data_IF_213739205186
#
_entry.id   IF_213739205186
#
_cell.length_a   1.000
_cell.length_b   1.000
_cell.length_c   1.000
_cell.angle_alpha   90.00
_cell.angle_beta   90.00
_cell.angle_gamma   90.00
#
_symmetry.space_group_name_H-M   'P 1'
#
loop_
_entity.id
_entity.type
_entity.pdbx_description
1 polymer ?
#
# COMPACT_ATOMS: atom_id res chain seq x y z
N UNK A 1 8.75 46.33 25.59
CA UNK A 1 9.26 45.07 26.06
C UNK A 1 8.64 44.00 26.94
N UNK A 2 8.03 42.93 26.25
CA UNK A 2 8.75 42.02 25.41
C UNK A 2 7.73 40.69 25.45
N UNK A 3 6.82 40.77 25.09
CA UNK A 3 5.91 39.09 25.32
C UNK A 3 6.33 38.43 24.12
N UNK A 4 6.79 37.51 24.93
CA UNK A 4 7.88 36.29 23.82
C UNK A 4 6.82 35.20 23.20
N UNK A 5 6.20 35.15 22.97
CA UNK A 5 4.99 34.43 22.28
C UNK A 5 5.90 32.94 21.89
N UNK A 6 5.81 31.87 23.00
CA UNK A 6 6.40 30.82 22.18
C UNK A 6 5.82 30.00 21.43
N UNK A 7 7.85 29.23 20.69
CA UNK A 7 7.05 28.65 19.45
C UNK A 7 7.14 27.26 20.19
N UNK A 8 5.80 27.41 19.53
CA UNK A 8 4.94 25.79 19.36
C UNK A 8 5.60 25.27 18.49
N UNK A 9 6.24 24.43 18.94
CA UNK A 9 7.11 23.42 18.10
C UNK A 9 6.78 22.39 17.23
N UNK A 10 6.35 22.36 15.68
CA UNK A 10 5.96 21.71 14.65
C UNK A 10 6.50 20.30 15.17
N UNK A 11 6.21 19.80 15.79
CA UNK A 11 6.58 18.33 15.95
C UNK A 11 5.21 17.57 14.93
N UNK A 12 6.61 16.95 13.21
CA UNK A 12 5.57 16.15 12.51
C UNK A 12 4.74 14.74 13.45
N UNK A 13 3.62 14.83 13.40
CA UNK A 13 2.58 13.76 13.91
C UNK A 13 2.88 12.51 13.20
N UNK A 14 4.09 12.00 13.23
CA UNK A 14 4.44 10.84 12.01
C UNK A 14 2.97 9.58 13.01
N UNK A 15 2.13 9.73 12.15
CA UNK A 15 1.11 8.53 12.33
C UNK A 15 1.16 7.37 12.11
N UNK A 16 1.70 6.39 13.22
CA UNK A 16 1.55 4.81 12.93
C UNK A 16 0.60 4.59 12.09
N UNK A 17 0.75 3.95 11.17
CA UNK A 17 -1.17 2.96 11.20
C UNK A 17 -1.16 2.13 12.53
N UNK A 18 -2.34 2.05 12.95
CA UNK A 18 -2.70 1.38 13.93
C UNK A 18 -3.09 -0.68 12.88
N UNK A 19 -3.04 -1.15 13.87
CA UNK A 19 -3.39 -2.68 13.61
C UNK A 19 -4.52 -2.68 12.54
N UNK A 20 -5.54 -1.90 13.05
CA UNK A 20 -6.71 -2.00 12.75
C UNK A 20 -6.59 -1.49 10.72
N UNK A 21 -6.08 -0.39 10.79
CA UNK A 21 -5.57 0.00 9.52
C UNK A 21 -5.07 -0.79 8.67
N UNK A 22 -4.03 -1.51 9.37
CA UNK A 22 -3.58 -2.60 8.37
C UNK A 22 -4.63 -3.29 7.41
N UNK A 23 -5.44 -4.00 8.62
CA UNK A 23 -6.24 -5.25 8.21
C UNK A 23 -7.33 -4.39 7.23
N UNK A 24 -7.66 -3.58 7.54
CA UNK A 24 -8.72 -2.70 6.76
C UNK A 24 -8.14 -2.29 4.95
N UNK A 25 -6.99 -1.55 5.01
CA UNK A 25 -5.93 -1.54 4.01
C UNK A 25 -5.79 -2.86 3.26
N UNK A 26 -5.48 -4.16 4.02
CA UNK A 26 -5.77 -5.07 2.97
C UNK A 26 -6.56 -5.85 2.47
N UNK A 27 -7.99 -6.14 2.99
CA UNK A 27 -9.10 -5.86 2.30
C UNK A 27 -9.57 -5.31 1.28
N UNK A 28 -9.43 -3.42 1.26
CA UNK A 28 -9.50 -2.55 0.16
C UNK A 28 -8.52 -3.13 -0.76
N UNK A 29 -6.95 -3.16 -0.76
CA UNK A 29 -6.09 -3.97 -1.74
C UNK A 29 -6.45 -4.94 -2.31
N UNK A 30 -6.85 -6.23 -1.69
CA UNK A 30 -7.70 -7.27 -2.23
C UNK A 30 -8.61 -7.09 -3.19
N UNK A 31 -9.43 -6.79 -2.62
CA UNK A 31 -10.70 -5.96 -3.24
C UNK A 31 -10.48 -5.46 -4.92
N UNK A 32 -9.54 -4.24 -4.61
CA UNK A 32 -8.94 -3.80 -5.55
C UNK A 32 -7.94 -4.57 -6.79
N UNK A 33 -7.35 -5.04 -6.16
CA UNK A 33 -6.61 -6.47 -7.20
C UNK A 33 -7.34 -7.14 -7.55
N UNK A 34 -8.49 -7.81 -7.05
CA UNK A 34 -9.27 -8.89 -7.48
C UNK A 34 -10.05 -8.01 -8.60
N UNK A 35 -11.06 -6.76 -8.71
CA UNK A 35 -11.37 -6.15 -9.45
C UNK A 35 -10.47 -5.77 -11.02
N UNK A 36 -9.35 -5.12 -10.89
CA UNK A 36 -8.55 -5.06 -12.25
C UNK A 36 -7.96 -6.26 -12.52
N UNK A 37 -8.18 -7.71 -12.07
CA UNK A 37 -7.80 -8.89 -12.78
C UNK A 37 -9.19 -9.11 -13.72
N UNK A 38 -10.48 -9.34 -13.23
CA UNK A 38 -11.43 -9.66 -13.20
C UNK A 38 -12.11 -8.17 -14.67
N UNK A 39 -11.48 -7.25 -14.77
CA UNK A 39 -11.59 -6.25 -15.79
C UNK A 39 -11.06 -6.68 -16.65
N UNK A 40 -9.89 -7.11 -16.42
CA UNK A 40 -9.06 -7.32 -17.61
C UNK A 40 -9.02 -8.49 -18.33
N UNK A 41 -10.70 -9.41 -17.46
CA UNK A 41 -10.81 -10.72 -17.71
C UNK A 41 -10.01 -12.06 -17.75
N UNK A 42 -8.88 -11.60 -17.02
CA UNK A 42 -8.01 -12.76 -15.84
C UNK A 42 -8.04 -12.89 -15.16
N UNK A 43 -7.04 -14.36 -14.63
CA UNK A 43 -7.28 -14.65 -13.12
C UNK A 43 -5.72 -14.83 -12.78
N UNK A 44 -5.87 -14.24 -11.94
CA UNK A 44 -4.45 -14.36 -11.20
C UNK A 44 -3.97 -15.62 -10.79
N UNK A 45 -2.18 -15.64 -10.44
CA UNK A 45 -1.70 -17.04 -10.11
C UNK A 45 -2.06 -16.69 -8.82
N UNK A 46 -2.32 -17.89 -8.15
CA UNK A 46 -2.01 -18.40 -6.66
C UNK A 46 -1.11 -17.47 -6.11
N UNK A 47 -1.67 -16.83 -5.21
CA UNK A 47 -0.51 -16.23 -4.11
C UNK A 47 -0.51 -14.90 -4.56
N UNK A 48 -0.32 -14.51 -5.60
CA UNK A 48 0.50 -12.96 -6.40
C UNK A 48 -1.13 -12.13 -5.58
N UNK A 49 -2.25 -11.87 -5.53
CA UNK A 49 -2.70 -11.36 -4.61
C UNK A 49 -2.30 -10.85 -3.42
N UNK A 50 -1.99 -11.87 -2.84
CA UNK A 50 -1.55 -11.60 -1.09
C UNK A 50 -0.70 -11.09 -1.42
N UNK A 51 0.75 -11.61 -1.80
CA UNK A 51 2.38 -11.07 -2.01
C UNK A 51 2.02 -9.33 -2.41
N UNK A 52 1.05 -8.68 -3.13
CA UNK A 52 0.94 -7.75 -3.71
C UNK A 52 0.25 -6.75 -2.56
N UNK A 53 -0.51 -7.09 -1.43
CA UNK A 53 -1.16 -6.42 -0.73
C UNK A 53 -0.19 -6.33 0.84
N UNK A 54 0.70 -7.24 0.87
CA UNK A 54 1.66 -7.41 2.04
C UNK A 54 2.84 -6.32 1.45
N UNK A 55 3.12 -6.48 0.34
CA UNK A 55 3.67 -5.52 0.05
C UNK A 55 3.84 -3.96 -0.01
N UNK A 56 2.36 -3.84 -0.50
CA UNK A 56 1.80 -2.62 -0.27
C UNK A 56 1.74 -1.67 1.47
N UNK A 57 1.75 -2.84 2.25
CA UNK A 57 1.34 -2.36 3.61
C UNK A 57 2.68 -2.29 3.76
N UNK A 58 3.83 -3.43 3.78
CA UNK A 58 4.83 -3.32 3.71
C UNK A 58 5.64 -0.99 3.96
N UNK A 59 5.33 -1.18 2.20
CA UNK A 59 5.77 0.36 2.08
C UNK A 59 5.38 1.12 2.41
N UNK A 60 3.56 1.12 2.80
CA UNK A 60 2.96 2.08 3.46
C UNK A 60 3.72 2.63 4.85
N UNK A 61 4.10 1.72 5.58
CA UNK A 61 4.56 1.67 6.97
C UNK A 61 6.55 2.43 7.13
N UNK A 62 6.59 1.60 5.81
CA UNK A 62 8.41 2.41 5.37
C UNK A 62 8.31 3.97 5.36
N UNK A 63 6.67 4.35 5.08
CA UNK A 63 6.62 5.84 4.59
C UNK A 63 6.42 5.93 2.88
N UNK A 64 6.58 4.88 1.95
CA UNK A 64 5.73 5.24 1.07
C UNK A 64 4.20 6.01 0.57
N UNK A 65 4.14 6.66 -0.39
CA UNK A 65 2.73 7.07 -0.17
C UNK A 65 2.04 6.00 -1.01
N UNK A 66 0.45 6.13 -1.03
CA UNK A 66 0.11 4.91 -1.65
C UNK A 66 0.59 4.45 -3.48
N UNK A 67 0.55 5.96 -4.24
CA UNK A 67 0.95 5.76 -5.40
C UNK A 67 2.61 4.81 -5.96
N UNK A 68 3.36 5.37 -5.38
CA UNK A 68 4.87 4.65 -5.43
C UNK A 68 5.01 3.71 -4.67
N UNK A 69 4.10 3.04 -3.52
CA UNK A 69 4.05 1.68 -2.84
C UNK A 69 3.11 0.84 -3.69
N UNK A 70 1.97 1.34 -5.08
CA UNK A 70 1.54 0.47 -5.47
C UNK A 70 2.41 0.08 -6.60
N UNK A 71 2.56 1.26 -7.46
CA UNK A 71 3.55 1.06 -8.61
C UNK A 71 4.63 0.11 -8.45
N UNK A 72 5.48 0.21 -7.02
CA UNK A 72 6.66 -0.64 -6.64
C UNK A 72 6.22 -2.26 -6.94
N UNK A 73 5.12 -2.43 -5.34
CA UNK A 73 4.48 -3.63 -5.51
C UNK A 73 3.73 -4.83 -6.67
N UNK A 74 3.26 -3.83 -7.49
CA UNK A 74 2.61 -4.41 -8.83
C UNK A 74 4.05 -4.64 -9.59
N UNK A 75 4.86 -3.85 -9.69
CA UNK A 75 6.12 -3.80 -10.39
C UNK A 75 6.70 -5.40 -10.16
N UNK A 76 7.38 -5.36 -8.73
CA UNK A 76 7.91 -6.60 -8.08
C UNK A 76 6.41 -8.23 -8.24
N UNK A 77 5.45 -7.70 -8.21
CA UNK A 77 4.66 -8.63 -8.16
C UNK A 77 4.29 -9.50 -9.39
N UNK A 78 4.76 -8.75 -10.81
CA UNK A 78 5.14 -8.91 -12.29
C UNK A 78 6.01 -9.91 -12.69
N UNK A 79 7.41 -9.92 -11.87
CA UNK A 79 8.41 -10.42 -11.74
C UNK A 79 8.38 -11.60 -11.09
N UNK A 80 7.85 -12.04 -9.93
CA UNK A 80 7.42 -12.76 -9.00
C UNK A 80 6.79 -13.86 -9.93
N UNK A 81 5.61 -13.33 -10.21
CA UNK A 81 4.39 -14.00 -10.48
C UNK A 81 4.03 -13.84 -12.41
N UNK A 82 4.77 -14.47 -13.63
CA UNK A 82 4.82 -14.48 -14.61
C UNK A 82 2.98 -14.72 -14.93
N UNK A 83 2.49 -13.65 -15.23
CA UNK A 83 1.01 -14.00 -15.84
C UNK A 83 1.11 -15.24 -16.94
N UNK A 84 0.19 -16.54 -16.74
CA UNK A 84 -0.32 -17.06 -18.10
C UNK A 84 -0.31 -16.17 -19.53
N UNK A 85 0.34 -16.63 -20.38
CA UNK A 85 -0.26 -16.53 -21.48
C UNK A 85 -1.70 -16.80 -21.65
N UNK A 86 -2.61 -15.79 -21.82
CA UNK A 86 -3.86 -16.69 -22.21
C UNK A 86 -4.25 -16.43 -23.50
#
# INVERSE_FOLDING_TARGET
MGLSLGSLGWLPLKAEPAAADSAVIQQFCMAAFNSAFARAGKTPPQGMGAFTCDCLDQRIREGDDLGSARETCTMEASRRFPLPKG
#
